data_IF_633942235710
#
_entry.id   IF_633942235710
#
_cell.length_a   1.000
_cell.length_b   1.000
_cell.length_c   1.000
_cell.angle_alpha   90.00
_cell.angle_beta   90.00
_cell.angle_gamma   90.00
#
_symmetry.space_group_name_H-M   'P 1'
#
loop_
_entity.id
_entity.type
_entity.pdbx_description
1 polymer ?
#
# COMPACT_ATOMS: atom_id res chain seq x y z
N UNK A 1 -12.50 18.39 -12.18
CA UNK A 1 -12.90 18.25 -10.83
C UNK A 1 -11.82 18.77 -10.00
N UNK A 2 -10.50 18.65 -10.32
CA UNK A 2 -9.30 19.30 -9.37
C UNK A 2 -9.03 20.89 -9.62
N UNK A 3 -9.70 21.37 -10.83
CA UNK A 3 -9.85 22.92 -10.58
C UNK A 3 -10.69 23.39 -9.61
N UNK A 4 -11.87 22.88 -9.45
CA UNK A 4 -12.91 23.39 -8.46
C UNK A 4 -12.48 23.06 -7.02
N UNK A 5 -11.70 22.03 -7.11
CA UNK A 5 -11.37 21.21 -5.62
C UNK A 5 -10.58 22.73 -5.08
N UNK A 6 -9.45 23.05 -5.92
CA UNK A 6 -8.09 24.39 -5.70
C UNK A 6 -8.95 25.50 -5.72
N UNK A 7 -10.39 25.52 -6.16
CA UNK A 7 -10.89 26.49 -6.20
C UNK A 7 -11.65 26.78 -4.99
N UNK A 8 -11.86 25.95 -4.69
CA UNK A 8 -12.87 25.71 -3.27
C UNK A 8 -12.08 25.58 -1.99
N UNK A 9 -10.57 25.67 -2.26
CA UNK A 9 -9.71 25.63 -1.34
C UNK A 9 -9.45 26.76 -0.87
N UNK A 10 -9.13 27.11 -2.21
CA UNK A 10 -8.94 29.20 -1.85
C UNK A 10 -9.68 29.99 -1.21
N UNK A 11 -11.21 29.82 -1.59
CA UNK A 11 -12.12 30.25 -1.23
C UNK A 11 -12.47 30.36 0.37
N UNK A 12 -12.19 29.24 0.95
CA UNK A 12 -12.41 28.32 2.47
C UNK A 12 -11.30 29.32 3.11
N UNK A 13 -10.04 28.94 2.44
CA UNK A 13 -8.92 29.94 2.77
C UNK A 13 -9.10 31.42 3.51
N UNK A 14 -9.67 32.16 2.22
CA UNK A 14 -9.75 33.45 2.25
C UNK A 14 -11.12 33.79 3.48
N UNK A 15 -12.45 33.08 3.18
CA UNK A 15 -13.65 32.65 4.80
C UNK A 15 -12.65 32.82 5.99
N UNK A 16 -11.23 31.95 5.89
CA UNK A 16 -10.97 32.09 7.58
C UNK A 16 -10.30 33.33 7.48
N UNK A 17 -9.43 33.40 6.72
CA UNK A 17 -8.80 34.94 6.63
C UNK A 17 -9.45 36.27 7.22
N UNK A 18 -11.09 36.21 6.22
CA UNK A 18 -11.43 37.15 6.64
C UNK A 18 -12.19 37.38 8.03
N UNK A 19 -12.50 36.27 8.42
CA UNK A 19 -12.68 35.86 9.60
C UNK A 19 -12.25 35.64 11.13
N UNK A 20 -10.71 35.59 10.93
CA UNK A 20 -9.72 35.64 11.93
C UNK A 20 -8.46 36.74 12.05
N UNK A 21 -8.06 36.96 10.66
CA UNK A 21 -6.84 38.13 10.37
C UNK A 21 -6.02 36.99 9.63
N UNK A 22 -4.75 37.58 9.20
CA UNK A 22 -3.91 37.06 8.63
C UNK A 22 -3.20 36.48 9.28
N UNK A 23 -2.42 36.96 10.44
CA UNK A 23 -1.90 36.76 11.74
C UNK A 23 -2.09 35.89 12.41
N UNK A 24 -3.91 35.18 12.71
CA UNK A 24 -3.69 34.51 13.58
C UNK A 24 -4.05 33.25 12.88
N UNK A 25 -4.41 32.87 11.40
CA UNK A 25 -4.39 31.87 10.75
C UNK A 25 -2.75 31.24 10.35
N UNK A 26 -2.04 32.44 9.92
CA UNK A 26 -1.15 32.02 9.60
C UNK A 26 -0.29 31.41 11.28
N UNK A 27 -0.47 32.25 12.17
CA UNK A 27 0.03 31.44 13.63
C UNK A 27 -0.25 30.26 13.81
N UNK A 28 -1.74 29.68 13.53
CA UNK A 28 -2.55 28.29 13.77
C UNK A 28 -1.92 27.43 12.52
N UNK A 29 -1.31 27.80 11.33
CA UNK A 29 -0.55 27.38 10.65
C UNK A 29 0.78 26.36 10.85
N UNK A 30 1.06 27.41 11.30
CA UNK A 30 2.42 26.86 12.27
C UNK A 30 2.24 26.26 13.23
N UNK A 31 1.53 26.53 14.32
CA UNK A 31 1.16 25.94 15.55
C UNK A 31 0.67 23.77 15.24
N UNK A 32 0.12 24.21 13.74
CA UNK A 32 -0.34 22.28 13.30
C UNK A 32 0.97 21.98 13.54
N UNK A 33 1.72 22.37 12.13
CA UNK A 33 3.16 21.73 11.84
C UNK A 33 3.89 21.66 13.38
N UNK A 34 3.76 22.24 14.13
CA UNK A 34 4.82 22.46 15.26
C UNK A 34 4.44 21.01 16.31
N UNK A 35 2.83 21.04 16.54
CA UNK A 35 2.41 20.02 16.87
C UNK A 35 2.81 18.64 16.37
N UNK A 36 2.77 18.21 14.74
CA UNK A 36 2.51 17.19 14.36
C UNK A 36 4.20 16.90 14.29
N UNK A 37 5.29 17.84 14.54
CA UNK A 37 6.71 17.81 14.27
C UNK A 37 6.83 17.12 15.53
N UNK A 38 6.39 18.02 17.12
CA UNK A 38 6.74 17.17 18.57
C UNK A 38 5.61 15.78 18.65
N UNK A 39 4.91 15.14 17.93
CA UNK A 39 4.14 14.10 18.01
C UNK A 39 4.85 13.12 17.28
N UNK A 40 5.87 12.96 16.16
CA UNK A 40 6.57 12.63 15.81
C UNK A 40 7.71 12.03 16.63
N UNK A 41 8.56 13.26 16.82
CA UNK A 41 9.69 13.23 17.37
C UNK A 41 9.56 12.24 18.85
N UNK A 42 8.67 12.30 19.36
CA UNK A 42 8.20 11.86 20.47
C UNK A 42 7.80 10.17 20.47
N UNK A 43 7.37 9.70 19.16
CA UNK A 43 7.03 9.00 18.91
C UNK A 43 8.35 8.26 18.52
N UNK A 44 9.34 8.97 17.69
CA UNK A 44 10.50 8.17 16.99
C UNK A 44 11.35 7.88 18.56
N UNK A 45 11.28 8.59 19.44
CA UNK A 45 12.02 8.56 21.16
C UNK A 45 11.52 7.14 21.61
N UNK A 46 10.34 6.43 21.53
CA UNK A 46 10.27 5.36 21.87
C UNK A 46 10.65 4.05 21.16
N UNK A 47 11.38 4.47 20.10
CA UNK A 47 11.99 3.35 19.29
C UNK A 47 13.79 2.92 20.07
N UNK A 48 14.17 2.37 19.56
CA UNK A 48 15.86 1.97 19.97
C UNK A 48 16.39 2.42 19.26
N UNK A 49 17.38 3.98 19.34
CA UNK A 49 18.61 3.80 18.88
C UNK A 49 19.31 2.70 18.31
N UNK A 50 19.77 3.36 16.76
CA UNK A 50 20.72 2.57 16.59
C UNK A 50 20.33 2.47 14.85
N UNK A 51 21.08 1.72 14.08
CA UNK A 51 20.62 1.48 13.09
C UNK A 51 19.87 0.00 12.72
N UNK A 52 18.34 0.21 11.77
CA UNK A 52 17.57 -0.96 11.69
C UNK A 52 17.64 -0.91 10.06
N UNK A 53 18.02 -2.05 9.44
CA UNK A 53 17.63 -2.62 7.73
C UNK A 53 17.10 -3.60 7.71
N UNK A 54 16.13 -3.33 5.92
CA UNK A 54 15.63 -4.19 6.08
C UNK A 54 15.33 -4.46 4.32
N UNK A 55 15.26 -5.12 3.48
CA UNK A 55 15.00 -5.24 2.08
C UNK A 55 13.93 -6.50 1.73
N UNK A 56 13.41 -6.03 1.12
CA UNK A 56 12.19 -6.86 0.30
C UNK A 56 12.28 -6.79 -1.41
N UNK A 57 11.59 -7.99 -1.92
CA UNK A 57 11.81 -7.80 -3.85
C UNK A 57 10.21 -7.96 -4.16
N UNK A 58 10.37 -7.01 -5.23
CA UNK A 58 9.06 -7.08 -5.95
C UNK A 58 9.08 -8.75 -7.28
N UNK A 59 7.95 -9.35 -7.50
CA UNK A 59 7.97 -10.33 -8.53
C UNK A 59 8.74 -10.78 -9.23
N UNK A 60 9.12 -9.47 -9.98
CA UNK A 60 10.08 -9.41 -11.10
C UNK A 60 11.68 -9.77 -10.71
N UNK A 61 11.85 -9.52 -8.89
CA UNK A 61 13.41 -9.54 -8.43
C UNK A 61 13.07 -8.53 -7.92
N UNK A 62 13.05 -7.04 -8.44
CA UNK A 62 14.26 -5.85 -7.73
C UNK A 62 13.82 -5.72 -6.80
N UNK A 63 14.96 -4.98 -6.44
CA UNK A 63 15.13 -5.13 -4.66
C UNK A 63 14.39 -3.82 -4.30
N UNK A 64 13.92 -3.42 -3.27
CA UNK A 64 13.93 -2.28 -2.07
C UNK A 64 14.65 -2.52 -0.87
N UNK A 65 15.11 -1.74 -0.89
CA UNK A 65 16.12 -2.23 0.63
C UNK A 65 15.99 -0.37 1.80
N UNK A 66 15.79 -0.53 2.43
CA UNK A 66 16.61 0.34 3.49
C UNK A 66 17.02 0.54 4.68
N UNK A 67 17.51 1.36 5.22
CA UNK A 67 18.54 1.11 6.03
C UNK A 67 17.86 2.54 6.99
N UNK A 68 17.39 2.86 8.49
CA UNK A 68 16.86 3.17 9.11
C UNK A 68 17.60 3.92 10.38
N UNK A 69 18.08 4.80 10.68
CA UNK A 69 18.89 5.67 11.57
C UNK A 69 18.19 6.02 12.65
N UNK A 70 18.07 5.59 13.85
CA UNK A 70 17.17 6.55 14.93
C UNK A 70 18.79 7.20 15.97
N UNK A 71 18.13 8.56 15.87
CA UNK A 71 18.98 9.31 16.87
C UNK A 71 18.25 9.91 18.34
N UNK A 72 17.69 9.48 19.51
CA UNK A 72 17.19 10.11 20.43
C UNK A 72 15.27 10.27 19.62
N UNK A 73 15.06 11.72 19.25
CA UNK A 73 14.04 12.56 18.37
C UNK A 73 14.22 12.23 17.24
N UNK A 74 15.29 11.71 16.65
CA UNK A 74 15.20 12.38 15.01
C UNK A 74 15.35 11.20 14.20
N UNK A 75 14.99 10.75 12.97
CA UNK A 75 15.06 9.44 12.13
C UNK A 75 16.15 9.80 10.75
N UNK A 76 16.81 9.28 10.62
CA UNK A 76 16.97 9.03 8.91
C UNK A 76 16.84 8.04 8.47
N UNK A 77 16.05 8.21 7.31
CA UNK A 77 15.91 6.95 6.00
C UNK A 77 16.49 7.27 5.25
N UNK A 78 17.41 6.09 4.90
CA UNK A 78 17.85 5.89 3.88
C UNK A 78 17.86 4.64 2.66
N UNK A 79 17.01 4.75 1.81
CA UNK A 79 17.04 4.39 0.61
C UNK A 79 18.05 3.35 -0.51
N UNK A 80 19.61 3.70 -0.16
CA UNK A 80 20.45 3.11 -0.61
C UNK A 80 20.53 1.63 -0.88
N UNK A 81 20.81 1.38 -1.55
CA UNK A 81 21.15 -0.24 -2.24
C UNK A 81 19.29 -0.57 -2.80
N UNK A 82 18.61 0.01 -3.06
CA UNK A 82 17.15 -0.12 -3.82
C UNK A 82 17.90 -0.17 -5.44
N UNK A 83 17.37 -1.12 -6.30
CA UNK A 83 17.77 -1.07 -7.48
C UNK A 83 17.30 0.00 -8.39
N UNK A 84 18.00 0.13 -9.68
CA UNK A 84 17.71 1.31 -10.49
C UNK A 84 16.45 0.88 -10.91
N UNK A 85 15.93 2.24 -11.96
CA UNK A 85 14.24 2.11 -12.48
C UNK A 85 14.48 1.37 -13.47
N UNK A 86 13.18 0.69 -13.33
CA UNK A 86 12.58 -0.42 -14.18
C UNK A 86 12.54 -0.11 -16.00
N UNK A 87 12.19 -0.71 -16.36
CA UNK A 87 11.95 -0.94 -17.89
C UNK A 87 10.40 -1.18 -18.01
N UNK A 88 9.96 -1.02 -16.76
CA UNK A 88 8.24 -1.30 -16.69
C UNK A 88 7.83 -0.42 -15.60
N UNK A 89 6.52 -0.27 -15.28
CA UNK A 89 5.33 0.55 -15.08
C UNK A 89 5.93 0.65 -13.00
N UNK A 90 6.85 -0.37 -12.72
CA UNK A 90 6.39 -0.45 -11.13
C UNK A 90 7.43 0.27 -10.43
N UNK A 91 7.92 1.40 -11.24
CA UNK A 91 9.12 2.65 -10.75
C UNK A 91 7.63 4.14 -9.70
N UNK A 92 8.60 3.82 -8.24
CA UNK A 92 7.76 5.03 -7.74
C UNK A 92 7.97 6.30 -7.82
N UNK A 93 7.53 7.58 -8.25
CA UNK A 93 7.75 8.46 -8.26
C UNK A 93 8.11 8.92 -6.61
N UNK A 94 9.37 9.93 -6.52
CA UNK A 94 9.73 10.56 -5.34
C UNK A 94 8.36 10.59 -4.49
N UNK A 95 7.46 11.62 -4.71
CA UNK A 95 6.19 12.04 -3.66
C UNK A 95 5.60 10.49 -3.36
N UNK A 96 5.47 9.29 -4.10
CA UNK A 96 4.71 7.94 -3.75
C UNK A 96 5.53 7.62 -2.31
N UNK A 97 6.70 7.58 -2.78
CA UNK A 97 7.84 7.28 -1.43
C UNK A 97 7.66 8.12 -0.52
N UNK A 98 7.58 9.45 -0.64
CA UNK A 98 7.31 10.16 0.70
C UNK A 98 5.98 10.16 1.19
N UNK A 99 4.79 9.90 0.66
CA UNK A 99 3.73 9.25 1.23
C UNK A 99 3.67 8.30 1.81
N UNK A 100 4.32 6.71 1.82
CA UNK A 100 4.88 6.29 2.43
C UNK A 100 5.30 5.98 3.64
N UNK A 101 6.42 6.54 3.18
CA UNK A 101 7.17 7.22 5.03
C UNK A 101 6.21 8.38 5.26
N UNK A 102 5.35 8.97 5.43
CA UNK A 102 4.20 9.97 5.68
C UNK A 102 3.40 8.78 6.45
N UNK A 103 2.87 7.89 5.38
CA UNK A 103 2.01 6.75 6.31
C UNK A 103 2.76 5.99 7.34
N UNK A 104 4.24 5.76 7.47
CA UNK A 104 4.66 5.05 8.37
C UNK A 104 5.07 5.75 9.54
N UNK A 105 5.20 7.50 9.93
CA UNK A 105 5.55 8.30 10.18
C UNK A 105 3.91 8.26 11.36
N UNK A 106 2.84 8.38 10.77
CA UNK A 106 1.53 8.53 11.14
C UNK A 106 0.79 6.79 12.14
N UNK A 107 1.41 6.28 11.51
CA UNK A 107 0.93 4.70 12.50
C UNK A 107 1.78 4.26 13.82
N UNK A 108 3.24 5.18 13.47
CA UNK A 108 4.42 4.99 15.12
C UNK A 108 3.65 6.17 15.90
N UNK A 109 2.98 7.55 15.33
CA UNK A 109 2.28 8.16 16.40
C UNK A 109 1.41 7.73 17.20
N UNK A 110 0.69 6.62 16.09
CA UNK A 110 -0.47 5.87 16.55
C UNK A 110 -1.69 7.07 17.43
N UNK A 111 -2.16 8.51 17.07
CA UNK A 111 -2.99 9.05 17.36
C UNK A 111 -3.48 9.98 15.98
N UNK A 112 -4.80 10.19 15.94
CA UNK A 112 -5.62 11.44 14.85
C UNK A 112 -4.38 12.57 15.00
N UNK A 113 -3.26 12.64 14.06
CA UNK A 113 -2.82 14.21 13.45
C UNK A 113 -3.09 14.59 12.29
N UNK A 114 -3.36 15.85 12.27
CA UNK A 114 -3.47 16.25 10.77
C UNK A 114 -2.10 15.64 9.96
N UNK A 115 -2.34 15.28 8.89
CA UNK A 115 -1.15 15.25 7.98
C UNK A 115 -0.46 16.63 7.60
N UNK A 116 0.45 17.04 7.66
CA UNK A 116 1.15 18.16 7.32
C UNK A 116 2.79 18.30 6.52
N UNK A 117 3.56 18.94 6.97
CA UNK A 117 5.27 18.50 6.41
C UNK A 117 5.55 18.50 7.47
N UNK A 118 5.57 19.29 9.11
CA UNK A 118 5.45 18.80 9.81
C UNK A 118 6.16 17.57 10.44
N UNK A 119 5.36 16.58 10.22
CA UNK A 119 5.44 14.94 10.32
C UNK A 119 6.69 14.94 9.52
N UNK A 120 7.87 15.40 8.82
CA UNK A 120 9.08 15.27 8.24
C UNK A 120 10.29 15.98 8.79
N UNK A 121 9.81 17.24 9.85
CA UNK A 121 10.64 17.73 10.45
C UNK A 121 11.76 17.14 11.35
N UNK A 122 11.42 15.93 12.01
CA UNK A 122 12.51 14.94 12.71
C UNK A 122 13.24 13.96 11.67
N UNK A 123 12.55 13.82 10.63
CA UNK A 123 13.11 12.69 10.03
C UNK A 123 14.04 13.59 8.47
N UNK A 124 15.10 12.91 8.16
CA UNK A 124 15.67 12.89 6.66
C UNK A 124 15.33 11.88 6.11
N UNK A 125 15.16 12.25 4.53
CA UNK A 125 14.70 11.03 3.79
C UNK A 125 16.19 11.15 2.60
N UNK A 126 16.65 10.44 2.21
CA UNK A 126 17.26 9.94 1.51
C UNK A 126 16.64 8.97 0.36
N UNK A 127 16.82 9.07 -0.87
CA UNK A 127 16.32 8.41 -2.24
C UNK A 127 17.37 8.69 -2.96
N UNK A 128 18.11 7.37 -3.61
CA UNK A 128 18.80 7.41 -4.65
C UNK A 128 18.01 7.81 -5.91
N UNK A 129 18.60 8.94 -6.74
CA UNK A 129 18.30 9.08 -8.18
C UNK A 129 18.30 8.31 -8.77
N UNK A 130 17.36 8.20 -9.82
CA UNK A 130 17.34 6.99 -10.99
C UNK A 130 17.05 5.91 -10.46
N UNK A 131 16.73 5.65 -9.39
CA UNK A 131 16.34 4.23 -8.46
C UNK A 131 14.94 3.79 -8.63
N UNK A 132 14.41 3.23 -8.96
CA UNK A 132 13.14 2.27 -8.91
C UNK A 132 12.10 3.40 -8.03
N UNK A 133 12.97 4.20 -6.83
CA UNK A 133 11.94 5.51 -5.85
C UNK A 133 11.99 6.37 -5.95
N UNK A 134 12.70 6.91 -6.91
CA UNK A 134 12.60 8.41 -7.93
C UNK A 134 13.32 7.94 -9.22
N UNK A 135 13.04 7.26 -9.88
CA UNK A 135 13.10 7.36 -11.44
C UNK A 135 13.45 8.62 -12.00
N UNK A 136 13.93 8.25 -13.10
CA UNK A 136 13.56 9.79 -13.98
C UNK A 136 12.05 10.06 -14.61
N UNK A 137 12.24 11.52 -15.08
CA UNK A 137 10.72 11.71 -15.48
C UNK A 137 9.83 11.27 -16.90
N UNK A 138 10.58 10.61 -17.40
CA UNK A 138 10.10 9.59 -18.83
C UNK A 138 9.94 8.01 -18.24
N UNK A 139 10.10 7.76 -16.91
CA UNK A 139 10.22 5.95 -16.34
C UNK A 139 8.58 6.35 -16.30
N UNK A 140 8.31 4.70 -16.65
CA UNK A 140 6.66 4.34 -16.92
C UNK A 140 6.46 4.63 -15.17
N UNK A 141 5.31 5.40 -14.48
CA UNK A 141 5.03 4.95 -12.79
C UNK A 141 4.07 4.34 -12.54
N UNK A 142 2.95 4.14 -13.69
CA UNK A 142 1.09 3.79 -13.08
C UNK A 142 1.42 2.69 -12.15
N UNK A 143 2.17 1.57 -11.84
CA UNK A 143 2.12 0.34 -10.89
C UNK A 143 2.71 1.19 -9.62
N UNK A 144 3.56 2.19 -9.61
CA UNK A 144 4.25 2.52 -8.12
C UNK A 144 3.12 2.69 -7.44
N UNK A 145 2.50 3.70 -8.07
CA UNK A 145 0.92 4.16 -6.84
C UNK A 145 0.21 2.90 -6.23
N UNK A 146 0.57 1.94 -7.07
CA UNK A 146 -0.61 0.49 -6.27
C UNK A 146 0.04 -0.56 -5.99
N UNK A 147 1.87 -1.07 -6.34
CA UNK A 147 2.67 -1.86 -6.46
C UNK A 147 3.42 -1.61 -4.91
N UNK A 148 4.10 -0.54 -5.75
CA UNK A 148 5.75 -0.22 -5.05
C UNK A 148 5.62 0.36 -3.56
N UNK A 149 4.14 1.47 -3.36
CA UNK A 149 3.89 1.80 -2.68
C UNK A 149 3.71 0.95 -1.36
N UNK A 150 2.76 -0.43 -1.62
CA UNK A 150 2.40 -1.04 -0.55
C UNK A 150 4.02 -1.87 -0.21
N UNK A 151 4.99 -1.98 -0.96
CA UNK A 151 6.41 -2.46 -0.65
C UNK A 151 7.35 -1.90 0.44
N UNK A 152 6.66 -0.62 -0.29
CA UNK A 152 7.37 0.36 0.50
C UNK A 152 7.36 0.44 2.09
N UNK A 153 6.05 0.31 2.14
CA UNK A 153 5.51 0.07 3.86
C UNK A 153 5.98 -1.10 4.46
N UNK A 154 5.80 -1.93 3.53
CA UNK A 154 6.40 -3.33 4.18
C UNK A 154 7.77 -3.51 4.64
N UNK A 155 8.43 -2.52 3.97
CA UNK A 155 9.91 -2.49 3.85
C UNK A 155 10.41 -1.70 4.90
N UNK A 156 9.59 -0.64 5.16
CA UNK A 156 9.52 0.38 6.19
C UNK A 156 8.99 -0.01 7.45
N UNK A 157 8.18 -1.26 8.09
CA UNK A 157 7.82 -1.86 9.07
C UNK A 157 8.55 -2.65 9.18
N UNK A 158 9.27 -3.96 8.33
CA UNK A 158 10.13 -4.55 8.38
C UNK A 158 11.80 -4.30 9.37
N UNK A 159 11.87 -3.14 8.74
CA UNK A 159 13.23 -2.39 9.43
C UNK A 159 13.27 -2.19 10.62
N UNK A 160 11.81 -1.12 11.27
CA UNK A 160 11.59 -0.91 12.10
C UNK A 160 10.39 -1.98 13.30
N UNK A 161 10.65 -3.21 12.85
CA UNK A 161 10.24 -4.22 13.58
C UNK A 161 8.92 -4.32 14.24
N UNK A 162 7.90 -3.66 13.80
CA UNK A 162 6.29 -2.71 14.23
C UNK A 162 5.59 -3.84 13.25
N UNK A 163 5.51 -4.91 12.19
CA UNK A 163 4.65 -5.35 11.70
C UNK A 163 5.34 -6.26 10.81
N UNK A 164 4.54 -7.81 10.67
CA UNK A 164 5.17 -8.44 9.16
C UNK A 164 4.06 -8.12 8.13
N UNK A 165 4.58 -8.75 6.94
CA UNK A 165 4.25 -8.26 5.53
C UNK A 165 2.88 -8.00 5.96
N UNK A 166 2.13 -7.19 5.08
CA UNK A 166 0.66 -7.15 4.52
C UNK A 166 0.73 -8.14 3.40
N UNK A 167 -0.75 -8.05 2.79
CA UNK A 167 -0.87 -9.02 1.57
C UNK A 167 0.02 -7.95 0.28
N UNK A 168 0.68 -6.50 0.95
CA UNK A 168 1.83 -5.75 -0.04
C UNK A 168 1.68 -5.76 -1.76
N UNK A 169 0.13 -5.49 -2.15
CA UNK A 169 -0.57 -5.34 -3.25
C UNK A 169 -1.68 -5.12 -2.98
N UNK A 170 -2.53 -4.23 -4.37
CA UNK A 170 -3.59 -3.60 -4.34
C UNK A 170 -4.34 -4.48 -4.99
N UNK A 171 -4.01 -5.54 -5.68
CA UNK A 171 -4.63 -6.26 -6.53
C UNK A 171 -5.97 -5.90 -7.66
N UNK A 172 -5.00 -5.53 -7.95
CA UNK A 172 -5.96 -4.45 -8.97
C UNK A 172 -5.98 -5.21 -10.65
N UNK A 173 -7.99 -4.71 -10.18
CA UNK A 173 -8.66 -5.90 -11.49
C UNK A 173 -9.41 -4.51 -12.43
N UNK A 174 -9.05 -4.35 -13.49
CA UNK A 174 -9.50 -3.48 -14.40
C UNK A 174 -10.32 -4.43 -15.69
N UNK A 175 -11.60 -4.26 -16.02
CA UNK A 175 -12.25 -4.78 -17.13
C UNK A 175 -13.41 -3.58 -17.97
N UNK A 176 -13.59 -3.93 -18.98
CA UNK A 176 -14.45 -3.21 -19.88
C UNK A 176 -14.41 -3.48 -21.47
N UNK A 177 -15.04 -2.63 -21.89
CA UNK A 177 -15.14 -2.44 -23.89
C UNK A 177 -15.15 -1.27 -24.14
N UNK A 178 -15.54 -1.11 -25.57
CA UNK A 178 -15.51 0.72 -25.76
C UNK A 178 -16.95 1.28 -25.06
N UNK A 179 -17.92 0.83 -24.49
CA UNK A 179 -18.87 1.22 -23.59
C UNK A 179 -18.88 1.25 -22.55
N UNK A 180 -17.73 0.77 -21.52
CA UNK A 180 -17.39 0.75 -20.07
C UNK A 180 -16.13 0.73 -19.91
N UNK A 181 -16.04 1.13 -18.66
CA UNK A 181 -14.26 0.67 -17.93
C UNK A 181 -14.68 0.48 -16.27
N UNK A 182 -14.55 -0.56 -15.65
CA UNK A 182 -14.46 -0.51 -14.06
C UNK A 182 -13.24 -1.16 -13.62
N UNK A 183 -13.08 -0.59 -12.99
CA UNK A 183 -11.31 -0.73 -11.76
C UNK A 183 -12.04 -1.01 -9.93
N UNK A 184 -11.44 -2.00 -10.09
CA UNK A 184 -11.38 -2.29 -8.38
C UNK A 184 -9.87 -2.51 -7.81
N UNK A 185 -9.93 -2.53 -6.26
CA UNK A 185 -8.70 -3.24 -5.65
C UNK A 185 -9.35 -4.10 -4.85
N UNK A 186 -8.89 -5.27 -4.63
CA UNK A 186 -9.32 -6.15 -3.59
C UNK A 186 -8.20 -6.31 -2.53
N UNK A 187 -8.99 -6.29 -1.22
CA UNK A 187 -8.70 -6.74 0.20
C UNK A 187 -7.38 -7.99 0.12
N UNK A 188 -6.71 -8.03 1.34
CA UNK A 188 -5.98 -9.36 1.57
C UNK A 188 -5.45 -9.67 3.00
N UNK A 189 -4.64 -10.12 3.43
CA UNK A 189 -4.23 -9.88 4.25
C UNK A 189 -3.54 -9.04 5.19
N UNK A 190 -3.61 -8.61 6.42
CA UNK A 190 -3.17 -7.59 6.68
C UNK A 190 -1.77 -8.58 7.86
N UNK A 191 -0.66 -8.30 7.94
CA UNK A 191 0.53 -8.22 8.74
C UNK A 191 -0.20 -8.25 10.43
N UNK A 192 0.76 -9.28 10.91
CA UNK A 192 0.78 -9.53 12.33
C UNK A 192 1.83 -8.55 12.71
N UNK A 193 1.35 -8.18 14.20
CA UNK A 193 2.24 -7.21 15.35
C UNK A 193 2.65 -7.95 16.29
N UNK A 194 3.46 -7.94 17.42
CA UNK A 194 3.68 -7.96 18.43
C UNK A 194 2.63 -8.15 19.29
N UNK A 195 1.74 -7.76 18.66
CA UNK A 195 0.29 -7.58 20.22
C UNK A 195 -0.92 -7.93 19.57
N UNK A 196 -1.12 -8.12 18.05
CA UNK A 196 -2.66 -8.81 17.81
C UNK A 196 -1.79 -9.55 16.20
N UNK A 197 -2.66 -10.47 15.98
CA UNK A 197 -3.17 -10.91 15.02
C UNK A 197 -3.39 -9.74 13.67
N UNK A 198 -3.00 -10.42 12.91
CA UNK A 198 -3.58 -9.76 11.53
C UNK A 198 -5.15 -9.57 10.67
N UNK A 199 -5.68 -8.56 10.22
CA UNK A 199 -7.24 -8.48 9.71
C UNK A 199 -7.01 -9.30 8.62
N UNK A 200 -8.02 -10.09 8.20
CA UNK A 200 -8.33 -10.97 7.06
C UNK A 200 -9.27 -9.90 5.89
N UNK A 201 -9.07 -10.03 4.94
CA UNK A 201 -10.16 -9.60 3.93
C UNK A 201 -10.06 -8.21 3.34
N UNK A 202 -8.98 -7.64 3.98
CA UNK A 202 -8.93 -5.79 4.20
C UNK A 202 -7.82 -5.28 3.28
N UNK A 203 -8.41 -3.85 3.33
CA UNK A 203 -7.19 -2.97 2.55
C UNK A 203 -6.42 -2.88 2.99
N UNK A 204 -4.94 -2.68 2.90
CA UNK A 204 -3.74 -2.37 4.01
C UNK A 204 -3.30 -0.74 3.04
N UNK A 205 -2.37 -0.35 3.94
CA UNK A 205 -1.52 0.76 3.80
C UNK A 205 -2.10 1.78 3.13
N UNK A 206 -1.45 1.62 1.61
CA UNK A 206 -1.65 2.64 0.74
C UNK A 206 -2.86 2.85 -0.35
N UNK A 207 -3.01 1.56 0.41
CA UNK A 207 -5.20 1.62 -0.24
C UNK A 207 -6.28 2.39 0.52
N UNK A 208 -6.84 2.90 -0.13
CA UNK A 208 -7.72 3.92 0.66
C UNK A 208 -9.23 3.88 -0.48
N UNK A 209 -8.94 2.63 -1.56
CA UNK A 209 -10.41 2.03 -2.11
C UNK A 209 -11.62 1.03 -1.33
N UNK A 210 -12.72 1.25 -1.70
CA UNK A 210 -13.56 -0.04 -1.51
C UNK A 210 -13.68 -0.91 -2.30
N UNK A 211 -14.22 -2.14 -1.90
CA UNK A 211 -14.61 -2.94 -3.63
C UNK A 211 -16.27 -2.87 -3.25
N UNK A 212 -16.99 -2.55 -4.89
CA UNK A 212 -18.18 -2.79 -5.07
C UNK A 212 -18.97 -3.75 -4.69
N UNK A 213 -20.32 -3.15 -4.14
CA UNK A 213 -20.79 -4.60 -3.84
C UNK A 213 -21.57 -5.65 -5.21
N UNK A 214 -21.31 -6.37 -5.08
CA UNK A 214 -21.84 -7.65 -5.52
C UNK A 214 -22.84 -7.26 -6.38
N UNK A 215 -24.29 -7.18 -5.87
CA UNK A 215 -25.64 -6.80 -6.55
C UNK A 215 -25.25 -5.49 -7.17
N UNK A 216 -24.75 -4.43 -6.63
CA UNK A 216 -24.46 -3.07 -7.90
C UNK A 216 -23.44 -3.60 -9.09
N UNK A 217 -22.45 -4.68 -8.63
CA UNK A 217 -21.54 -4.33 -9.64
C UNK A 217 -21.97 -5.40 -10.56
N UNK A 218 -23.41 -6.37 -10.25
CA UNK A 218 -24.00 -7.10 -11.57
C UNK A 218 -25.12 -6.44 -12.07
N UNK A 219 -25.31 -5.57 -11.25
CA UNK A 219 -26.38 -4.37 -12.03
C UNK A 219 -25.94 -3.70 -12.86
N UNK A 220 -24.73 -2.91 -13.08
CA UNK A 220 -24.12 -1.81 -13.76
C UNK A 220 -23.44 -3.09 -14.82
N UNK A 221 -22.83 -3.96 -14.71
CA UNK A 221 -21.71 -4.30 -15.76
C UNK A 221 -22.42 -5.86 -15.89
N UNK A 222 -22.06 -6.02 -17.50
CA UNK A 222 -22.33 -7.52 -17.75
C UNK A 222 -21.35 -8.51 -17.46
N UNK A 223 -21.23 -8.91 -15.64
CA UNK A 223 -20.46 -9.78 -14.89
C UNK A 223 -21.53 -10.74 -14.25
N UNK A 224 -21.23 -11.68 -13.43
CA UNK A 224 -21.45 -12.46 -12.55
C UNK A 224 -20.63 -12.46 -11.31
N UNK A 225 -21.00 -12.37 -10.37
CA UNK A 225 -19.81 -12.72 -8.79
C UNK A 225 -19.98 -14.16 -8.39
N UNK A 226 -19.41 -14.79 -8.64
CA UNK A 226 -19.56 -16.61 -8.67
C UNK A 226 -18.83 -16.70 -6.93
N UNK A 227 -17.90 -15.84 -6.32
CA UNK A 227 -17.27 -15.87 -5.24
C UNK A 227 -16.74 -14.65 -4.65
N UNK A 228 -16.87 -14.24 -3.42
CA UNK A 228 -16.34 -13.29 -2.61
C UNK A 228 -16.42 -13.76 -1.18
N UNK A 229 -15.37 -14.06 -0.76
CA UNK A 229 -15.08 -14.63 0.67
C UNK A 229 -13.79 -14.27 0.64
N UNK A 230 -13.40 -15.16 2.40
CA UNK A 230 -12.10 -15.34 2.61
C UNK A 230 -11.37 -16.62 2.41
N UNK A 231 -10.07 -16.18 2.14
CA UNK A 231 -9.45 -17.25 1.73
C UNK A 231 -8.80 -18.04 3.06
N UNK A 232 -9.34 -18.54 3.99
CA UNK A 232 -9.03 -19.61 4.77
C UNK A 232 -7.63 -20.20 4.83
N UNK A 233 -7.30 -20.19 5.69
CA UNK A 233 -5.67 -20.38 6.19
C UNK A 233 -4.34 -20.14 4.91
N UNK A 234 -4.59 -18.77 4.55
CA UNK A 234 -3.35 -18.04 4.15
C UNK A 234 -2.84 -17.02 4.54
N UNK A 235 -3.47 -16.61 5.59
CA UNK A 235 -2.55 -15.85 6.50
C UNK A 235 -1.00 -16.94 7.26
N UNK A 236 -0.11 -16.35 7.69
CA UNK A 236 1.04 -17.07 7.83
C UNK A 236 0.67 -17.32 9.56
N UNK A 237 1.52 -18.51 9.91
CA UNK A 237 1.18 -19.17 11.30
C UNK A 237 2.21 -19.07 12.01
N UNK A 238 2.03 -18.73 13.61
CA UNK A 238 2.89 -17.71 14.12
C UNK A 238 2.48 -17.70 15.56
N UNK A 239 2.73 -16.88 16.63
CA UNK A 239 2.09 -16.45 17.74
C UNK A 239 0.76 -15.77 17.63
N UNK A 240 1.39 -14.81 17.04
CA UNK A 240 -0.04 -14.22 16.10
C UNK A 240 -0.24 -14.71 14.71
N UNK A 241 -1.56 -14.73 14.21
CA UNK A 241 -1.58 -15.49 13.16
C UNK A 241 -1.64 -14.00 11.96
N UNK A 242 -0.89 -14.28 10.52
CA UNK A 242 -1.54 -13.20 9.60
C UNK A 242 -2.75 -13.52 9.00
N UNK A 243 -3.28 -12.45 8.94
CA UNK A 243 -4.51 -12.21 8.40
C UNK A 243 -4.76 -12.87 7.09
N UNK A 244 -5.90 -13.73 6.28
CA UNK A 244 -6.70 -14.24 5.68
C UNK A 244 -6.21 -13.33 4.42
N UNK A 245 -6.41 -13.61 3.30
CA UNK A 245 -6.56 -13.54 1.87
C UNK A 245 -8.09 -12.87 1.28
N UNK A 246 -8.49 -12.69 0.15
CA UNK A 246 -9.74 -13.03 -0.16
C UNK A 246 -9.79 -13.83 -1.74
N UNK A 247 -10.81 -14.74 -1.82
CA UNK A 247 -11.03 -15.30 -3.00
C UNK A 247 -11.99 -14.34 -3.93
N UNK A 248 -12.06 -13.91 -4.74
CA UNK A 248 -12.47 -12.58 -5.60
C UNK A 248 -13.13 -13.79 -7.40
N UNK A 249 -14.23 -14.37 -7.84
CA UNK A 249 -14.84 -15.22 -9.01
C UNK A 249 -15.33 -14.06 -9.27
N UNK A 250 -15.14 -13.49 -10.78
CA UNK A 250 -15.99 -13.15 -11.49
C UNK A 250 -16.38 -13.91 -12.95
N UNK A 251 -17.42 -14.41 -13.55
CA UNK A 251 -17.94 -14.54 -14.79
C UNK A 251 -18.45 -13.79 -15.75
N UNK A 252 -17.64 -13.76 -16.85
CA UNK A 252 -18.00 -11.99 -17.80
C UNK A 252 -19.25 -13.18 -18.76
N UNK A 253 -20.03 -12.38 -19.05
CA UNK A 253 -21.59 -12.18 -19.08
C UNK A 253 -21.29 -12.23 -21.27
N UNK A 254 -20.75 -11.00 -21.22
CA UNK A 254 -20.18 -10.37 -22.59
C UNK A 254 -18.54 -10.30 -22.83
N UNK A 255 -18.47 -10.37 -24.04
CA UNK A 255 -16.90 -10.34 -24.13
C UNK A 255 -16.22 -8.92 -23.89
N UNK A 256 -14.83 -8.63 -23.24
CA UNK A 256 -14.37 -7.60 -22.65
C UNK A 256 -12.75 -7.80 -22.36
N UNK A 257 -12.10 -6.96 -22.23
CA UNK A 257 -11.27 -6.93 -22.27
C UNK A 257 -10.76 -6.80 -20.61
N UNK A 258 -9.53 -7.18 -20.09
CA UNK A 258 -9.27 -7.80 -18.40
C UNK A 258 -8.03 -7.18 -17.85
N UNK A 259 -7.79 -6.74 -16.95
CA UNK A 259 -6.50 -6.75 -16.54
C UNK A 259 -6.17 -6.37 -15.51
N UNK A 260 -5.25 -7.72 -15.09
CA UNK A 260 -4.34 -7.83 -13.49
C UNK A 260 -3.33 -7.25 -13.41
N UNK A 261 -3.58 -6.32 -12.18
CA UNK A 261 -2.44 -5.79 -12.24
C UNK A 261 -1.97 -6.39 -10.67
N UNK A 262 -1.11 -6.93 -9.81
CA UNK A 262 -1.04 -7.63 -8.91
C UNK A 262 0.57 -8.11 -8.42
N UNK A 263 0.80 -8.46 -7.23
CA UNK A 263 2.37 -8.29 -6.80
C UNK A 263 2.01 -9.56 -5.65
N UNK A 264 3.22 -10.05 -5.31
CA UNK A 264 2.71 -11.72 -4.11
C UNK A 264 2.58 -12.73 -4.93
N UNK A 265 2.59 -12.57 -5.86
CA UNK A 265 2.71 -13.93 -6.97
C UNK A 265 3.81 -14.79 -6.51
N UNK A 266 5.29 -13.74 -6.69
CA UNK A 266 6.21 -15.15 -6.40
C UNK A 266 6.93 -14.91 -5.09
N UNK A 267 7.11 -13.42 -4.71
CA UNK A 267 7.45 -13.49 -3.52
C UNK A 267 6.48 -13.45 -2.05
N UNK A 268 6.55 -14.37 -1.29
CA UNK A 268 5.41 -14.28 -0.35
C UNK A 268 5.26 -12.94 0.75
N UNK A 269 4.40 -12.75 1.30
CA UNK A 269 4.54 -11.82 2.53
C UNK A 269 4.79 -12.70 3.45
N UNK A 270 6.57 -11.85 4.22
CA UNK A 270 7.33 -12.27 4.66
C UNK A 270 6.66 -12.61 6.43
N UNK A 271 6.80 -12.83 7.02
CA UNK A 271 6.89 -12.81 8.72
C UNK A 271 7.59 -12.42 9.44
N UNK A 272 7.59 -12.24 10.73
CA UNK A 272 8.42 -11.66 11.93
C UNK A 272 8.93 -12.15 12.80
N UNK A 273 9.91 -12.28 13.72
CA UNK A 273 10.63 -12.83 14.85
C UNK A 273 9.83 -14.36 15.26
N UNK A 274 10.22 -15.20 13.70
CA UNK A 274 9.34 -16.56 13.88
C UNK A 274 8.14 -16.80 13.55
N UNK A 275 7.64 -15.87 13.42
CA UNK A 275 6.23 -15.90 12.26
C UNK A 275 6.49 -16.74 10.66
N UNK A 276 5.77 -17.06 10.25
CA UNK A 276 5.45 -17.71 8.81
C UNK A 276 5.39 -16.99 8.05
N UNK A 277 5.59 -16.85 6.85
CA UNK A 277 5.20 -15.85 5.53
C UNK A 277 3.81 -16.37 5.48
N UNK A 278 2.95 -14.84 4.80
CA UNK A 278 1.67 -15.50 4.54
C UNK A 278 1.33 -16.40 3.09
N UNK A 279 0.34 -16.75 2.60
CA UNK A 279 0.58 -17.55 1.68
C UNK A 279 0.70 -16.47 0.06
N UNK A 280 1.28 -16.91 -1.00
CA UNK A 280 1.04 -15.67 -1.96
C UNK A 280 0.05 -16.03 -2.71
N UNK A 281 -0.50 -14.75 -3.47
CA UNK A 281 -1.77 -14.77 -4.23
C UNK A 281 -2.14 -15.28 -5.57
N UNK A 282 -2.60 -15.65 -6.21
CA UNK A 282 -2.71 -16.01 -7.39
C UNK A 282 -3.58 -15.54 -8.48
N UNK A 283 -3.99 -16.01 -9.86
CA UNK A 283 -4.98 -15.27 -10.72
C UNK A 283 -5.01 -16.28 -11.53
N UNK A 284 -6.32 -16.60 -12.14
CA UNK A 284 -6.59 -17.93 -12.50
C UNK A 284 -7.84 -17.40 -13.83
N UNK A 285 -7.31 -17.60 -14.79
CA UNK A 285 -8.61 -17.35 -16.09
C UNK A 285 -8.95 -19.12 -16.28
N UNK A 286 -10.31 -19.57 -16.09
CA UNK A 286 -10.74 -20.70 -16.25
C UNK A 286 -10.30 -21.99 -15.65
N UNK A 287 -9.31 -21.16 -14.42
CA UNK A 287 -8.69 -22.73 -13.82
C UNK A 287 -7.16 -22.28 -14.11
N UNK A 288 -6.91 -21.90 -15.06
CA UNK A 288 -5.34 -21.61 -16.18
C UNK A 288 -4.31 -20.52 -14.88
N UNK A 289 -3.75 -20.76 -14.36
CA UNK A 289 -2.78 -19.79 -13.64
C UNK A 289 -2.23 -18.99 -14.88
N UNK A 290 -2.27 -17.54 -14.45
CA UNK A 290 -2.07 -15.69 -15.39
C UNK A 290 -0.82 -15.42 -14.62
N UNK A 291 -0.10 -14.29 -15.34
CA UNK A 291 0.88 -14.08 -14.86
C UNK A 291 0.34 -12.75 -13.65
N UNK A 292 1.11 -12.33 -13.03
CA UNK A 292 1.02 -11.08 -11.81
C UNK A 292 0.36 -10.18 -12.36
N UNK A 293 1.06 -9.64 -13.75
CA UNK A 293 0.46 -8.63 -14.35
C UNK A 293 0.32 -8.80 -15.76
N UNK A 294 -1.14 -9.16 -16.36
CA UNK A 294 -1.16 -9.73 -17.54
C UNK A 294 -2.65 -8.99 -17.64
N UNK A 295 -2.83 -8.84 -19.41
CA UNK A 295 -4.08 -8.05 -20.15
C UNK A 295 -4.33 -9.34 -20.87
N UNK A 296 -5.45 -9.67 -21.07
CA UNK A 296 -6.56 -10.60 -22.01
C UNK A 296 -7.81 -10.24 -22.44
N UNK A 297 -8.24 -10.90 -23.43
CA UNK A 297 -9.19 -10.58 -23.97
C UNK A 297 -10.23 -11.84 -23.32
N UNK A 298 -11.35 -11.27 -22.12
CA UNK A 298 -12.31 -12.26 -22.16
C UNK A 298 -13.30 -12.61 -22.74
N UNK A 299 -13.99 -14.11 -23.41
CA UNK A 299 -15.61 -14.02 -23.53
C UNK A 299 -16.43 -14.34 -22.37
N UNK A 300 -17.84 -14.40 -22.99
CA UNK A 300 -19.06 -14.76 -22.12
C UNK A 300 -18.78 -16.18 -21.99
N UNK A 301 -18.89 -16.27 -20.69
CA UNK A 301 -18.85 -17.59 -19.77
C UNK A 301 -16.91 -18.04 -19.38
N UNK A 302 -16.29 -17.29 -19.43
CA UNK A 302 -15.12 -17.36 -18.82
C UNK A 302 -15.19 -16.59 -17.71
N UNK A 303 -14.23 -17.54 -16.73
CA UNK A 303 -14.12 -17.02 -15.53
C UNK A 303 -12.77 -16.51 -14.94
N UNK A 304 -12.74 -15.39 -14.43
CA UNK A 304 -11.54 -14.81 -13.97
C UNK A 304 -11.87 -14.73 -12.40
N UNK A 305 -10.61 -15.84 -11.64
CA UNK A 305 -10.08 -16.08 -10.19
C UNK A 305 -9.39 -15.54 -9.72
N UNK A 306 -9.52 -14.49 -8.87
CA UNK A 306 -8.41 -13.54 -8.28
C UNK A 306 -8.16 -14.36 -7.14
N UNK A 307 -7.44 -14.68 -6.39
CA UNK A 307 -6.79 -15.09 -4.95
C UNK A 307 -5.83 -14.52 -4.15
N UNK A 308 -6.20 -13.91 -3.22
CA UNK A 308 -5.71 -12.31 -2.89
C UNK A 308 -4.34 -13.12 -1.65
N UNK A 309 -3.33 -12.49 -1.79
CA UNK A 309 -2.03 -13.05 -0.63
C UNK A 309 -2.64 -12.85 1.06
N UNK A 310 -2.36 -13.73 1.39
CA UNK A 310 -2.38 -13.80 3.37
C UNK A 310 -1.37 -12.64 3.59
N UNK A 311 -1.49 -12.22 4.95
CA UNK A 311 -0.43 -11.45 5.93
C UNK A 311 0.50 -12.43 6.42
N UNK A 312 1.65 -11.59 7.00
CA UNK A 312 2.57 -12.57 7.37
C UNK A 312 2.32 -12.96 8.72
N UNK A 313 2.71 -13.65 9.65
CA UNK A 313 2.72 -13.47 11.09
C UNK A 313 3.53 -13.38 12.23
N UNK A 314 3.57 -13.00 12.90
CA UNK A 314 4.64 -13.03 14.18
C UNK A 314 4.48 -13.55 15.39
N UNK A 315 5.90 -14.12 15.75
CA UNK A 315 6.59 -14.73 16.64
C UNK A 315 6.44 -16.10 16.66
N UNK A 316 7.03 -16.99 17.22
CA UNK A 316 7.04 -18.54 16.70
C UNK A 316 5.87 -19.01 17.57
N UNK A 317 5.51 -20.42 16.58
CA UNK A 317 4.16 -20.87 17.18
C UNK A 317 4.78 -21.63 18.14
N UNK A 318 3.98 -21.84 19.32
CA UNK A 318 4.39 -22.50 20.69
C UNK A 318 3.85 -23.92 20.28
#
# INVERSE_FOLDING_TARGET
>A
AQIAANEKGARLLDELLARYGIEVVAAYMQHIQDNAAELTARAIERLPDGQHAFEDRLDDGARIAVRITVRGSTMEIDFEGTDDALGNNLNAPRAVTMAAVLYVLRVLVGKPIPLNSGCLRPVTVRIPKGSLLSPDPDAAVAAGNVETSQRIVDVLFGALGLAAASQGTMNNVTFGDDRFAYYETLGGGAGATERQPGASGVHTHMTNSKCTDPEVLETRFPIRVRRFELRSGSGGTGAHAGGDGLIRELEFLAPMRVSVLSERRVVPPYGMRGGGPGARGMNLLNGKELAHRVTVEGSAGDVLRVETPGGGAWGDST
#
